data_IF_666846360828
#
_entry.id   IF_666846360828
#
_cell.length_a   1.000
_cell.length_b   1.000
_cell.length_c   1.000
_cell.angle_alpha   90.00
_cell.angle_beta   90.00
_cell.angle_gamma   90.00
#
_symmetry.space_group_name_H-M   'P 1'
#
loop_
_entity.id
_entity.type
_entity.pdbx_description
1 polymer ?
#
# COMPACT_ATOMS: atom_id res chain seq x y z
N UNK A 1 91.57 11.67 -240.29
CA UNK A 1 90.37 11.00 -240.71
C UNK A 1 90.13 11.37 -239.38
N UNK A 2 89.19 12.14 -239.26
CA UNK A 2 87.82 12.37 -238.76
C UNK A 2 87.32 12.02 -237.66
N UNK A 3 86.82 12.42 -236.64
CA UNK A 3 85.37 13.56 -236.58
C UNK A 3 84.59 13.60 -235.39
N UNK A 4 84.16 14.77 -235.02
CA UNK A 4 83.14 15.12 -234.07
C UNK A 4 83.01 14.94 -232.60
N UNK A 5 84.11 13.85 -232.14
CA UNK A 5 84.20 13.85 -230.67
C UNK A 5 84.43 14.49 -229.77
N UNK A 6 85.69 15.82 -229.83
CA UNK A 6 86.01 16.50 -228.95
C UNK A 6 85.26 18.11 -228.25
N UNK A 7 84.35 18.18 -228.89
CA UNK A 7 83.21 19.34 -228.47
C UNK A 7 82.03 18.74 -228.02
N UNK A 8 81.30 17.10 -227.59
CA UNK A 8 80.53 16.77 -226.86
C UNK A 8 80.68 16.76 -225.39
N UNK A 9 82.51 16.43 -225.62
CA UNK A 9 82.64 16.39 -223.48
C UNK A 9 82.81 17.46 -222.67
N UNK A 10 82.81 18.48 -223.34
CA UNK A 10 82.94 19.77 -222.70
C UNK A 10 81.60 20.30 -222.59
N UNK A 11 80.98 20.12 -223.12
CA UNK A 11 79.02 20.66 -222.95
C UNK A 11 78.44 19.32 -221.81
N UNK A 12 78.76 18.65 -221.79
CA UNK A 12 78.19 17.76 -220.71
C UNK A 12 78.71 17.75 -219.10
N UNK A 13 79.96 18.41 -219.05
CA UNK A 13 80.65 18.91 -218.05
C UNK A 13 79.70 19.90 -217.37
N UNK A 14 79.31 20.55 -218.30
CA UNK A 14 78.50 22.30 -217.68
C UNK A 14 77.47 21.83 -217.05
N UNK A 15 76.22 20.94 -218.08
CA UNK A 15 74.60 20.81 -217.29
C UNK A 15 74.98 19.89 -216.28
N UNK A 16 76.29 18.70 -215.60
CA UNK A 16 76.69 18.13 -214.44
C UNK A 16 76.57 18.76 -213.21
N UNK A 17 77.19 20.38 -213.72
CA UNK A 17 77.50 21.06 -212.37
C UNK A 17 76.18 22.21 -212.18
N UNK A 18 75.41 22.87 -213.59
CA UNK A 18 74.18 23.40 -213.34
C UNK A 18 73.12 22.49 -212.27
N UNK A 19 73.03 20.86 -212.25
CA UNK A 19 72.25 20.21 -211.80
C UNK A 19 72.44 20.10 -210.58
N UNK A 20 73.51 20.25 -210.11
CA UNK A 20 73.91 19.66 -208.65
C UNK A 20 73.53 21.38 -207.92
N UNK A 21 73.38 22.32 -208.35
CA UNK A 21 73.42 23.85 -207.73
C UNK A 21 71.96 23.54 -207.23
N UNK A 22 70.97 23.31 -208.15
CA UNK A 22 69.57 23.04 -208.01
C UNK A 22 69.05 22.49 -207.32
N UNK A 23 69.53 21.18 -207.21
CA UNK A 23 69.33 20.38 -206.35
C UNK A 23 69.48 20.77 -204.69
N UNK A 24 70.39 21.42 -204.31
CA UNK A 24 70.70 22.35 -203.20
C UNK A 24 69.76 23.00 -202.57
N UNK A 25 69.72 23.89 -203.58
CA UNK A 25 68.41 24.95 -203.30
C UNK A 25 67.35 24.22 -202.92
N UNK A 26 66.91 23.11 -203.78
CA UNK A 26 65.75 22.82 -203.46
C UNK A 26 65.26 22.36 -201.92
N UNK A 27 66.80 21.28 -201.80
CA UNK A 27 66.41 20.69 -200.14
C UNK A 27 66.85 21.64 -199.04
N UNK A 28 67.52 23.10 -199.49
CA UNK A 28 67.35 24.23 -198.32
C UNK A 28 65.87 24.87 -198.21
N UNK A 29 64.93 24.95 -199.57
CA UNK A 29 63.46 25.15 -199.18
C UNK A 29 62.96 24.59 -199.24
N UNK A 30 62.91 23.00 -199.27
CA UNK A 30 61.93 21.69 -197.91
C UNK A 30 62.37 21.94 -196.87
N UNK A 31 63.61 22.31 -196.34
CA UNK A 31 63.55 22.19 -194.96
C UNK A 31 63.20 23.06 -193.85
N UNK A 32 63.12 24.65 -194.77
CA UNK A 32 62.16 25.88 -193.89
C UNK A 32 61.02 25.79 -194.20
N UNK A 33 60.72 24.95 -195.08
CA UNK A 33 58.40 24.77 -195.02
C UNK A 33 58.51 23.60 -193.41
N UNK A 34 58.68 22.67 -193.19
CA UNK A 34 58.88 21.53 -192.21
C UNK A 34 58.85 22.53 -191.29
N UNK A 35 59.94 23.44 -190.87
CA UNK A 35 60.16 24.20 -189.44
C UNK A 35 59.05 25.11 -189.45
N UNK A 36 58.14 26.27 -190.88
CA UNK A 36 57.22 26.65 -190.51
C UNK A 36 55.98 25.93 -190.15
N UNK A 37 55.81 24.41 -190.68
CA UNK A 37 54.87 23.93 -190.63
C UNK A 37 54.21 23.82 -189.08
N UNK A 38 55.76 23.11 -187.87
CA UNK A 38 55.56 22.47 -186.97
C UNK A 38 55.39 24.01 -185.84
N UNK A 39 55.68 24.81 -186.46
CA UNK A 39 55.59 26.59 -185.65
C UNK A 39 54.20 26.66 -185.60
N UNK A 40 53.29 26.96 -186.83
CA UNK A 40 51.83 26.43 -186.90
C UNK A 40 51.27 26.02 -185.86
N UNK A 41 51.34 24.69 -185.79
CA UNK A 41 50.85 24.01 -184.75
C UNK A 41 51.12 23.99 -183.70
N UNK A 42 52.23 24.09 -182.84
CA UNK A 42 52.40 25.21 -181.74
C UNK A 42 51.82 25.98 -181.21
N UNK A 43 51.62 26.90 -181.94
CA UNK A 43 51.17 28.19 -181.84
C UNK A 43 49.24 27.44 -181.87
N UNK A 44 48.87 26.82 -182.58
CA UNK A 44 47.61 26.42 -182.43
C UNK A 44 47.30 25.46 -181.30
N UNK A 45 47.80 24.83 -180.73
CA UNK A 45 47.98 24.18 -179.34
C UNK A 45 47.65 24.97 -178.50
N UNK A 46 48.51 26.06 -178.42
CA UNK A 46 48.51 27.15 -176.86
C UNK A 46 47.43 28.00 -177.15
N UNK A 47 46.68 28.52 -178.65
CA UNK A 47 45.92 29.27 -178.63
C UNK A 47 43.94 28.25 -177.61
N UNK A 48 44.16 27.21 -177.96
CA UNK A 48 43.56 26.06 -177.72
C UNK A 48 43.28 26.23 -175.92
N UNK A 49 45.04 25.82 -175.57
CA UNK A 49 45.00 25.84 -173.93
C UNK A 49 44.56 27.33 -173.17
N UNK A 50 44.97 28.02 -173.85
CA UNK A 50 44.28 29.75 -173.23
C UNK A 50 42.94 29.80 -173.19
N UNK A 51 42.44 29.51 -173.95
CA UNK A 51 40.80 29.48 -174.48
C UNK A 51 40.50 28.86 -172.93
N UNK A 52 40.90 27.76 -172.89
CA UNK A 52 40.02 26.83 -172.12
C UNK A 52 40.30 27.47 -170.10
N UNK A 53 41.40 27.43 -170.41
CA UNK A 53 42.06 28.27 -168.89
C UNK A 53 41.27 29.63 -168.88
N UNK A 54 40.24 30.68 -169.60
CA UNK A 54 40.10 31.82 -169.83
C UNK A 54 38.34 31.31 -169.27
N UNK A 55 37.85 30.38 -170.28
CA UNK A 55 36.58 29.81 -169.67
C UNK A 55 36.57 29.26 -167.65
N UNK A 56 37.63 28.66 -167.71
CA UNK A 56 37.90 28.05 -166.55
C UNK A 56 38.16 28.97 -165.54
N UNK A 57 38.68 30.38 -166.11
CA UNK A 57 38.86 31.36 -164.80
C UNK A 57 37.38 32.06 -164.73
N UNK A 58 36.77 31.83 -165.29
CA UNK A 58 35.21 32.86 -165.26
C UNK A 58 34.27 32.16 -164.91
N UNK A 59 34.31 31.19 -165.25
CA UNK A 59 33.23 29.86 -164.34
C UNK A 59 33.79 29.96 -162.98
N UNK A 60 35.07 29.81 -162.23
CA UNK A 60 35.36 29.71 -161.05
C UNK A 60 35.47 31.22 -160.18
N UNK A 61 35.32 32.72 -161.10
CA UNK A 61 34.43 33.43 -160.75
C UNK A 61 33.42 33.66 -160.16
N UNK A 62 32.36 33.22 -161.60
CA UNK A 62 30.87 33.10 -161.16
C UNK A 62 30.74 32.31 -160.31
N UNK A 63 31.33 31.26 -159.59
CA UNK A 63 30.97 30.63 -159.07
C UNK A 63 31.23 30.85 -157.40
N UNK A 64 32.62 31.47 -157.10
CA UNK A 64 32.41 32.55 -156.20
C UNK A 64 31.65 33.58 -155.76
N UNK A 65 31.51 34.60 -156.69
CA UNK A 65 30.70 35.21 -156.57
C UNK A 65 28.78 34.86 -156.22
N UNK A 66 28.27 33.82 -156.34
CA UNK A 66 27.41 32.76 -155.87
C UNK A 66 27.68 32.67 -154.08
N UNK A 67 28.98 32.35 -154.35
CA UNK A 67 29.28 31.71 -152.56
C UNK A 67 29.51 32.99 -151.60
N UNK A 68 29.86 33.82 -152.21
CA UNK A 68 30.04 35.20 -151.18
C UNK A 68 28.57 35.88 -151.40
N UNK A 69 27.32 35.65 -152.39
CA UNK A 69 26.39 36.22 -151.56
C UNK A 69 25.26 35.09 -151.24
N UNK A 70 25.52 33.91 -150.78
CA UNK A 70 25.18 33.08 -150.00
C UNK A 70 25.68 32.94 -148.88
N UNK A 71 27.32 33.21 -148.71
CA UNK A 71 28.08 33.66 -146.92
C UNK A 71 27.07 34.82 -146.43
N UNK A 72 27.01 36.08 -147.32
CA UNK A 72 26.35 37.52 -147.02
C UNK A 72 25.09 37.15 -145.94
N UNK A 73 24.40 36.63 -147.14
CA UNK A 73 23.06 35.77 -146.51
C UNK A 73 22.78 35.30 -144.95
N UNK A 74 24.11 34.76 -144.96
CA UNK A 74 24.04 33.42 -143.73
C UNK A 74 24.59 34.42 -142.87
N UNK A 75 25.57 35.49 -142.91
CA UNK A 75 25.82 36.40 -142.12
C UNK A 75 24.89 36.99 -141.11
N UNK A 76 24.31 37.96 -142.67
CA UNK A 76 22.63 38.40 -141.92
C UNK A 76 21.94 37.57 -141.27
N UNK A 77 21.26 36.64 -141.45
CA UNK A 77 20.54 35.31 -140.86
C UNK A 77 21.25 35.52 -139.56
N UNK A 78 22.48 35.08 -139.20
CA UNK A 78 23.57 34.80 -137.66
C UNK A 78 23.14 36.03 -137.24
N UNK A 79 23.65 37.23 -138.08
CA UNK A 79 23.15 38.58 -136.87
C UNK A 79 22.01 38.75 -136.34
N UNK A 80 20.95 38.58 -136.98
CA UNK A 80 19.79 38.87 -136.38
C UNK A 80 19.07 37.59 -135.92
N UNK A 81 20.10 36.49 -136.05
CA UNK A 81 19.32 35.41 -134.49
C UNK A 81 20.61 35.81 -133.24
N UNK A 82 22.15 36.41 -133.17
CA UNK A 82 22.35 36.69 -132.51
C UNK A 82 21.60 37.92 -131.43
N UNK A 83 21.23 39.00 -132.33
CA UNK A 83 20.58 40.22 -132.03
C UNK A 83 19.24 39.46 -131.07
N UNK A 84 18.54 38.16 -131.60
CA UNK A 84 17.04 37.98 -130.93
C UNK A 84 17.64 37.48 -129.69
N UNK A 85 19.14 36.20 -129.85
CA UNK A 85 19.57 35.83 -128.52
C UNK A 85 19.65 36.66 -127.19
N UNK A 86 20.34 37.99 -128.16
CA UNK A 86 20.59 39.03 -126.99
C UNK A 86 19.39 39.95 -126.30
N UNK A 87 18.17 39.85 -126.66
CA UNK A 87 17.16 40.31 -126.59
C UNK A 87 16.63 39.47 -125.67
N UNK A 88 16.80 38.10 -125.85
CA UNK A 88 16.04 36.95 -124.92
C UNK A 88 16.69 36.78 -123.63
N UNK A 89 18.38 37.07 -123.90
CA UNK A 89 19.23 36.72 -122.17
C UNK A 89 19.21 37.58 -120.88
N UNK A 90 18.87 39.16 -122.25
CA UNK A 90 18.55 40.51 -121.18
C UNK A 90 16.87 40.30 -120.66
N UNK A 91 16.11 39.58 -121.20
CA UNK A 91 14.67 39.58 -120.93
C UNK A 91 14.92 38.27 -119.64
N UNK A 92 15.55 37.47 -120.03
CA UNK A 92 16.32 36.44 -119.20
C UNK A 92 16.53 36.38 -117.41
N UNK A 93 17.17 37.39 -117.91
CA UNK A 93 18.12 38.36 -116.55
C UNK A 93 17.20 39.26 -116.16
N UNK A 94 16.34 39.88 -116.21
CA UNK A 94 15.53 40.79 -115.44
C UNK A 94 14.51 39.24 -114.53
N UNK A 95 13.97 38.81 -116.14
CA UNK A 95 13.47 37.36 -115.29
C UNK A 95 14.12 36.91 -113.55
N UNK A 96 14.95 36.65 -114.18
CA UNK A 96 15.99 35.91 -112.82
C UNK A 96 15.88 37.08 -111.74
N UNK A 97 16.67 38.23 -111.93
CA UNK A 97 16.60 39.01 -110.89
C UNK A 97 14.82 39.38 -110.23
N UNK A 98 14.17 39.53 -110.97
CA UNK A 98 12.72 39.65 -110.08
C UNK A 98 12.63 38.02 -109.62
N UNK A 99 12.74 37.00 -109.75
CA UNK A 99 12.17 35.63 -108.74
C UNK A 99 13.23 35.81 -107.91
N UNK A 100 14.95 35.92 -108.18
CA UNK A 100 15.75 36.12 -107.13
C UNK A 100 15.49 36.72 -105.96
N UNK A 101 14.96 38.30 -106.01
CA UNK A 101 14.84 39.18 -105.34
C UNK A 101 13.29 38.81 -104.40
N UNK A 102 12.01 38.16 -104.91
CA UNK A 102 11.20 37.60 -104.53
C UNK A 102 11.69 36.08 -103.44
N UNK A 103 12.74 35.56 -103.79
CA UNK A 103 12.91 34.38 -103.11
C UNK A 103 13.76 34.93 -101.98
N UNK A 104 14.47 36.61 -102.09
CA UNK A 104 15.17 37.10 -100.89
C UNK A 104 14.14 37.33 -99.57
N UNK A 105 13.45 38.26 -100.84
CA UNK A 105 12.13 38.38 -99.69
C UNK A 105 10.80 37.27 -98.56
N UNK A 106 10.92 35.99 -99.43
CA UNK A 106 10.54 35.28 -98.89
C UNK A 106 11.19 34.75 -97.93
N UNK A 107 12.44 34.32 -97.74
CA UNK A 107 13.19 33.50 -97.34
C UNK A 107 13.54 34.35 -95.73
N UNK A 108 13.86 35.90 -95.90
CA UNK A 108 13.83 36.72 -94.76
C UNK A 108 12.52 36.25 -93.79
N UNK A 109 11.56 36.55 -94.43
CA UNK A 109 9.98 36.83 -94.03
C UNK A 109 10.08 35.08 -93.39
N UNK A 110 10.80 34.07 -93.85
CA UNK A 110 10.69 32.58 -93.26
C UNK A 110 11.52 32.72 -92.32
N UNK A 111 12.91 33.49 -92.38
CA UNK A 111 13.99 33.32 -90.89
C UNK A 111 13.48 33.95 -89.54
N UNK A 112 12.66 35.20 -90.03
CA UNK A 112 11.58 35.96 -89.26
C UNK A 112 10.51 35.22 -88.66
N UNK A 113 9.88 34.37 -88.83
CA UNK A 113 8.70 33.32 -88.80
C UNK A 113 9.64 32.12 -87.97
N UNK A 114 11.00 31.31 -88.56
CA UNK A 114 11.51 30.35 -87.65
C UNK A 114 11.96 31.04 -86.25
N UNK A 115 12.51 32.30 -86.49
CA UNK A 115 12.86 32.91 -84.83
C UNK A 115 11.93 32.83 -83.86
N UNK A 116 10.71 33.59 -84.45
CA UNK A 116 9.52 33.36 -83.27
C UNK A 116 9.01 31.90 -83.29
N UNK A 117 9.02 31.08 -84.02
CA UNK A 117 8.52 29.85 -84.05
C UNK A 117 9.13 29.08 -82.55
N UNK A 118 10.89 29.44 -83.28
CA UNK A 118 11.39 29.05 -82.18
C UNK A 118 11.57 29.26 -80.05
N UNK A 119 11.08 30.50 -80.35
CA UNK A 119 11.07 31.38 -79.11
C UNK A 119 9.66 30.93 -78.07
N UNK A 120 8.61 30.84 -79.41
CA UNK A 120 6.75 30.57 -78.90
C UNK A 120 7.04 29.06 -78.10
N UNK A 121 8.04 27.75 -79.08
CA UNK A 121 8.42 26.86 -79.02
C UNK A 121 8.96 26.99 -77.19
N UNK A 122 9.82 27.41 -77.26
CA UNK A 122 10.88 27.66 -75.66
C UNK A 122 9.71 28.17 -74.76
N UNK A 123 8.96 29.13 -74.94
CA UNK A 123 8.03 29.74 -73.95
C UNK A 123 7.10 28.57 -73.34
N UNK A 124 6.61 27.55 -74.17
CA UNK A 124 5.51 26.76 -74.49
C UNK A 124 6.06 25.65 -73.48
N UNK A 125 7.42 25.21 -73.66
CA UNK A 125 8.10 24.16 -72.66
C UNK A 125 8.38 24.83 -71.39
N UNK A 126 8.57 25.80 -71.24
CA UNK A 126 8.65 26.90 -69.42
C UNK A 126 8.07 26.52 -69.35
N UNK A 127 6.63 26.72 -69.70
CA UNK A 127 5.02 26.95 -69.19
C UNK A 127 4.58 25.35 -69.08
N UNK A 128 5.19 24.52 -69.47
CA UNK A 128 4.70 23.20 -69.55
C UNK A 128 5.52 22.81 -68.36
N UNK A 129 7.01 23.30 -67.87
CA UNK A 129 7.60 22.47 -67.08
C UNK A 129 7.40 23.41 -65.51
N UNK A 130 6.63 24.18 -66.01
CA UNK A 130 6.21 25.35 -64.62
C UNK A 130 4.86 24.72 -64.08
N UNK A 131 4.13 24.79 -64.84
CA UNK A 131 2.77 23.73 -65.25
C UNK A 131 3.10 22.21 -64.13
N UNK A 132 3.57 21.46 -64.43
CA UNK A 132 4.08 19.95 -64.20
C UNK A 132 4.65 19.98 -62.73
N UNK A 133 5.87 21.03 -62.53
CA UNK A 133 6.08 21.14 -60.53
C UNK A 133 5.08 21.89 -60.01
N UNK A 134 4.49 22.61 -60.70
CA UNK A 134 2.87 23.21 -59.56
C UNK A 134 2.06 22.01 -59.09
N UNK A 135 1.93 21.06 -60.33
CA UNK A 135 1.14 19.98 -60.03
C UNK A 135 1.95 19.09 -59.17
N UNK A 136 2.68 18.90 -59.31
CA UNK A 136 3.39 17.97 -58.43
C UNK A 136 3.38 18.43 -56.91
N UNK A 137 3.93 19.50 -56.37
CA UNK A 137 3.71 20.43 -55.15
C UNK A 137 2.35 20.16 -54.81
N UNK A 138 0.98 20.61 -55.77
CA UNK A 138 -0.10 20.55 -55.29
C UNK A 138 -0.62 18.67 -54.77
N UNK A 139 -0.21 17.59 -55.24
CA UNK A 139 -0.50 16.39 -55.44
C UNK A 139 0.40 16.32 -54.14
N UNK A 140 1.46 16.45 -53.38
CA UNK A 140 2.67 16.59 -52.37
C UNK A 140 2.11 17.08 -51.14
N UNK A 141 1.60 18.00 -50.98
CA UNK A 141 0.64 19.41 -50.16
C UNK A 141 -0.88 18.24 -49.81
N UNK A 142 -1.51 17.96 -51.08
CA UNK A 142 -2.65 17.02 -50.51
C UNK A 142 -1.84 15.67 -49.49
N UNK A 143 -1.04 14.96 -50.13
CA UNK A 143 -0.43 14.09 -49.52
C UNK A 143 -0.40 13.97 -48.18
N UNK A 144 0.39 15.43 -48.10
CA UNK A 144 0.56 16.23 -46.46
C UNK A 144 -0.83 16.30 -46.16
N UNK A 145 -1.13 16.82 -46.07
CA UNK A 145 -2.84 17.17 -45.43
C UNK A 145 -3.16 16.05 -45.69
N UNK A 146 -4.06 14.96 -46.20
CA UNK A 146 -4.66 13.87 -46.22
C UNK A 146 -3.66 13.15 -44.97
N UNK A 147 -2.52 13.25 -44.80
CA UNK A 147 -1.98 12.01 -43.67
C UNK A 147 -2.07 13.47 -42.36
N UNK A 148 -2.27 14.83 -42.53
CA UNK A 148 -1.96 15.36 -41.01
C UNK A 148 -3.65 15.14 -40.22
N UNK A 149 -4.76 15.18 -41.53
CA UNK A 149 -5.89 14.50 -40.91
C UNK A 149 -5.89 13.36 -39.96
N UNK A 150 -5.40 11.66 -41.12
CA UNK A 150 -5.45 11.03 -40.02
C UNK A 150 -4.92 10.96 -39.02
N UNK A 151 -3.80 11.79 -38.75
CA UNK A 151 -3.16 11.54 -37.46
C UNK A 151 -4.10 12.43 -36.57
N UNK A 152 -4.64 13.56 -36.83
CA UNK A 152 -5.74 14.57 -36.39
C UNK A 152 -6.93 13.82 -35.81
N UNK A 153 -7.63 12.65 -36.72
CA UNK A 153 -8.65 11.91 -36.16
C UNK A 153 -8.03 10.69 -34.82
N UNK A 154 -7.00 10.17 -35.14
CA UNK A 154 -6.08 9.32 -34.47
C UNK A 154 -6.09 9.87 -33.01
N UNK A 155 -5.76 11.34 -32.81
CA UNK A 155 -5.48 11.45 -31.77
C UNK A 155 -6.70 11.98 -31.28
N UNK A 156 -7.75 12.50 -31.71
CA UNK A 156 -9.03 12.93 -31.24
C UNK A 156 -9.73 11.76 -30.59
N UNK A 157 -9.77 10.71 -31.47
CA UNK A 157 -9.69 9.18 -30.93
C UNK A 157 -9.54 8.68 -29.53
N UNK A 158 -8.13 8.78 -29.44
CA UNK A 158 -7.49 8.35 -28.02
C UNK A 158 -7.42 9.86 -26.99
N UNK A 159 -7.86 10.82 -27.24
CA UNK A 159 -8.19 12.24 -26.51
C UNK A 159 -9.45 11.57 -25.90
N UNK A 160 -10.40 10.96 -26.74
CA UNK A 160 -11.87 10.83 -26.09
C UNK A 160 -11.72 9.59 -25.47
N UNK A 161 -10.82 8.80 -25.58
CA UNK A 161 -10.37 7.65 -24.97
C UNK A 161 -10.25 7.90 -23.39
N UNK A 162 -8.99 8.74 -23.90
CA UNK A 162 -8.73 8.98 -22.34
C UNK A 162 -9.54 9.82 -21.63
N UNK A 163 -10.30 10.99 -21.85
CA UNK A 163 -11.63 11.36 -21.12
C UNK A 163 -12.18 10.63 -20.71
N UNK A 164 -12.78 9.57 -21.32
CA UNK A 164 -14.05 8.41 -20.54
C UNK A 164 -12.82 7.58 -19.25
N UNK A 165 -12.05 6.93 -19.74
CA UNK A 165 -10.95 6.73 -19.19
C UNK A 165 -10.95 7.63 -17.51
N UNK A 166 -10.55 9.15 -17.51
CA UNK A 166 -10.52 9.81 -16.53
C UNK A 166 -11.81 10.17 -15.56
N UNK A 167 -13.20 10.12 -16.72
CA UNK A 167 -14.71 10.01 -16.33
C UNK A 167 -14.71 8.68 -15.08
N UNK A 168 -14.36 7.91 -15.95
CA UNK A 168 -14.63 6.12 -14.73
C UNK A 168 -13.41 6.18 -13.34
N UNK A 169 -12.52 6.81 -13.22
CA UNK A 169 -11.43 7.23 -12.52
C UNK A 169 -11.93 8.04 -11.26
N UNK A 170 -12.07 9.20 -12.04
CA UNK A 170 -13.27 10.19 -11.17
C UNK A 170 -14.14 9.75 -9.99
N UNK A 171 -15.05 8.82 -11.04
CA UNK A 171 -16.23 8.71 -10.21
C UNK A 171 -15.78 7.42 -9.40
N UNK A 172 -14.86 6.33 -9.62
CA UNK A 172 -14.62 5.52 -8.46
C UNK A 172 -13.67 6.51 -7.42
N UNK A 173 -12.78 7.18 -7.81
CA UNK A 173 -12.23 8.22 -6.69
C UNK A 173 -13.59 8.60 -5.53
N UNK A 174 -14.60 8.93 -6.28
CA UNK A 174 -15.56 9.35 -5.60
C UNK A 174 -16.51 8.19 -4.42
N UNK A 175 -16.76 7.12 -5.25
CA UNK A 175 -17.16 6.39 -4.81
C UNK A 175 -16.06 5.44 -3.43
N UNK A 176 -14.62 5.45 -3.50
CA UNK A 176 -13.94 4.99 -2.81
C UNK A 176 -13.77 5.71 -1.59
N UNK A 177 -13.76 7.77 -1.93
CA UNK A 177 -13.78 8.86 -0.71
C UNK A 177 -15.13 8.61 -0.15
N UNK A 178 -16.27 7.93 -0.66
CA UNK A 178 -17.35 8.08 0.47
C UNK A 178 -17.14 6.69 1.04
N UNK A 179 -16.64 5.62 1.01
CA UNK A 179 -16.56 4.13 1.48
C UNK A 179 -15.55 4.29 2.57
N UNK A 180 -14.34 5.10 2.01
CA UNK A 180 -13.51 5.40 3.43
C UNK A 180 -13.86 6.12 4.50
N UNK A 181 -14.91 7.23 3.85
CA UNK A 181 -14.92 8.36 5.28
C UNK A 181 -15.97 6.67 5.90
N UNK A 182 -17.40 6.21 5.61
CA UNK A 182 -17.83 5.01 6.34
C UNK A 182 -17.00 4.14 7.01
N UNK A 183 -15.91 3.64 6.51
CA UNK A 183 -15.01 2.87 7.19
C UNK A 183 -14.44 3.72 8.14
N UNK A 184 -14.38 5.22 7.88
CA UNK A 184 -13.93 5.96 9.55
C UNK A 184 -15.04 6.23 10.38
N UNK A 185 -16.06 6.21 10.22
CA UNK A 185 -16.49 6.70 11.11
C UNK A 185 -17.26 4.92 11.91
N UNK A 186 -17.36 4.05 11.29
CA UNK A 186 -17.27 2.77 12.05
C UNK A 186 -16.32 2.41 12.84
N UNK A 187 -14.92 2.42 12.12
CA UNK A 187 -13.47 2.56 13.26
C UNK A 187 -13.59 3.29 14.32
N UNK A 188 -14.20 4.50 14.40
CA UNK A 188 -14.45 5.33 15.42
C UNK A 188 -15.19 4.92 16.77
N UNK A 189 -16.47 4.42 15.55
CA UNK A 189 -17.71 3.67 17.02
C UNK A 189 -17.04 2.71 17.28
N UNK A 190 -16.53 1.76 16.88
CA UNK A 190 -15.77 0.55 16.87
C UNK A 190 -14.87 1.18 18.67
N UNK A 191 -13.83 2.11 18.26
CA UNK A 191 -12.83 2.18 19.20
C UNK A 191 -13.64 2.99 20.46
N UNK A 192 -14.37 3.34 20.47
CA UNK A 192 -15.73 4.09 21.48
C UNK A 192 -15.76 3.05 21.99
N UNK A 193 -16.83 2.13 21.56
CA UNK A 193 -17.25 0.89 22.34
C UNK A 193 -15.92 -0.39 22.60
N UNK A 194 -14.51 0.10 22.19
CA UNK A 194 -13.73 -0.87 22.58
C UNK A 194 -13.03 -0.12 24.09
N UNK A 195 -12.70 1.07 24.16
CA UNK A 195 -12.82 2.29 24.97
C UNK A 195 -13.58 1.94 26.31
N UNK A 196 -15.32 1.82 26.39
CA UNK A 196 -15.58 1.42 27.27
C UNK A 196 -16.05 0.13 27.33
N UNK A 197 -15.29 -0.77 26.69
CA UNK A 197 -15.55 -2.39 27.19
C UNK A 197 -14.87 -2.31 28.34
N UNK A 198 -13.26 -1.74 27.89
CA UNK A 198 -11.97 -1.63 28.56
C UNK A 198 -12.18 -0.93 29.42
N UNK A 199 -12.47 0.33 29.98
CA UNK A 199 -13.19 1.08 31.07
C UNK A 199 -13.92 -0.02 31.72
N UNK A 200 -15.08 -0.67 31.65
CA UNK A 200 -15.76 -1.67 32.34
C UNK A 200 -15.11 -2.91 33.04
N UNK A 201 -14.36 -3.26 31.78
CA UNK A 201 -13.29 -4.57 32.40
C UNK A 201 -12.07 -4.32 33.85
N UNK A 202 -11.89 -2.70 33.51
CA UNK A 202 -10.65 -2.35 34.77
C UNK A 202 -11.88 -2.26 35.94
N UNK A 203 -13.07 -1.55 35.86
CA UNK A 203 -13.61 -1.75 37.19
C UNK A 203 -13.99 -2.97 37.59
N UNK A 204 -13.86 -3.77 36.45
CA UNK A 204 -14.51 -5.50 37.50
C UNK A 204 -13.79 -5.53 38.23
N UNK A 205 -12.59 -5.54 36.93
CA UNK A 205 -11.22 -6.47 38.17
C UNK A 205 -11.02 -5.42 39.18
N UNK A 206 -11.27 -4.67 39.27
CA UNK A 206 -11.40 -3.71 40.40
C UNK A 206 -12.18 -4.36 41.54
N UNK A 207 -13.16 -4.11 41.51
CA UNK A 207 -14.11 -4.85 42.48
C UNK A 207 -14.02 -6.56 42.77
N UNK A 208 -13.48 -7.44 41.82
CA UNK A 208 -13.41 -7.98 42.33
C UNK A 208 -11.97 -8.65 43.01
N UNK A 209 -10.91 -7.70 42.74
CA UNK A 209 -9.70 -7.51 44.22
C UNK A 209 -10.40 -7.03 45.03
N UNK A 210 -11.42 -6.33 45.22
CA UNK A 210 -11.88 -5.65 46.79
C UNK A 210 -12.49 -6.78 47.57
N UNK A 211 -13.26 -7.71 46.46
CA UNK A 211 -14.24 -8.65 47.01
C UNK A 211 -13.14 -10.15 47.64
N UNK A 212 -12.19 -10.04 46.76
CA UNK A 212 -10.93 -11.12 47.54
C UNK A 212 -10.62 -10.66 48.58
N UNK A 213 -10.25 -9.44 48.29
CA UNK A 213 -9.78 -9.04 49.86
C UNK A 213 -10.59 -9.27 51.04
N UNK A 214 -11.79 -8.93 51.28
CA UNK A 214 -12.74 -8.60 51.92
C UNK A 214 -13.30 -10.53 51.84
N UNK A 215 -12.99 -11.44 51.09
CA UNK A 215 -13.38 -12.55 51.31
C UNK A 215 -11.82 -13.17 52.24
N UNK A 216 -11.11 -12.56 52.13
CA UNK A 216 -9.92 -13.49 52.77
C UNK A 216 -9.88 -12.72 54.20
N UNK A 217 -10.41 -11.69 54.74
CA UNK A 217 -10.14 -11.06 55.64
C UNK A 217 -11.45 -11.74 56.37
N UNK A 218 -12.35 -11.84 56.19
CA UNK A 218 -13.89 -13.00 56.74
C UNK A 218 -13.36 -14.26 57.19
N UNK A 219 -12.40 -14.71 56.40
CA UNK A 219 -12.23 -15.93 56.11
C UNK A 219 -11.40 -16.08 56.86
N UNK A 220 -10.08 -14.87 57.92
CA UNK A 220 -9.27 -15.21 58.93
C UNK A 220 -10.33 -14.82 60.34
N UNK A 221 -10.91 -13.78 60.39
CA UNK A 221 -11.52 -13.64 61.09
C UNK A 221 -12.96 -14.71 61.70
N UNK A 222 -13.32 -15.78 60.96
CA UNK A 222 -13.98 -16.83 60.93
C UNK A 222 -12.88 -17.70 61.70
N UNK A 223 -11.87 -17.74 61.30
CA UNK A 223 -10.34 -18.92 61.75
C UNK A 223 -10.54 -18.57 63.06
N UNK A 224 -9.96 -16.86 63.38
CA UNK A 224 -10.11 -16.60 65.24
C UNK A 224 -11.10 -17.15 65.86
N UNK A 225 -12.53 -16.58 65.44
CA UNK A 225 -13.77 -16.82 65.79
C UNK A 225 -14.10 -18.15 66.52
N UNK A 226 -13.86 -19.09 65.27
CA UNK A 226 -14.05 -20.62 65.38
C UNK A 226 -13.01 -20.81 66.69
N UNK A 227 -11.38 -20.65 66.53
CA UNK A 227 -10.70 -20.75 67.53
C UNK A 227 -11.08 -20.61 69.03
N UNK A 228 -11.41 -19.14 69.17
CA UNK A 228 -11.94 -18.54 70.66
C UNK A 228 -13.11 -19.66 71.03
N UNK A 229 -13.96 -19.61 69.75
CA UNK A 229 -15.08 -20.72 70.20
C UNK A 229 -14.74 -21.50 70.72
N UNK A 230 -14.14 -22.78 69.87
CA UNK A 230 -12.96 -24.19 70.51
C UNK A 230 -12.65 -23.78 71.74
N UNK A 231 -12.22 -23.05 72.36
CA UNK A 231 -11.37 -22.81 73.44
C UNK A 231 -12.20 -22.54 74.54
N UNK A 232 -13.22 -22.18 74.20
CA UNK A 232 -14.37 -21.64 75.35
C UNK A 232 -15.30 -22.82 75.93
N UNK A 233 -15.46 -23.57 74.75
CA UNK A 233 -15.78 -24.92 74.60
C UNK A 233 -15.52 -25.85 75.83
N UNK A 234 -14.14 -25.85 75.61
CA UNK A 234 -13.13 -26.80 76.02
C UNK A 234 -13.06 -26.58 77.67
N UNK A 235 -13.04 -24.70 78.00
CA UNK A 235 -12.87 -24.44 79.53
C UNK A 235 -14.24 -24.81 79.98
N UNK A 236 -15.23 -24.71 79.31
CA UNK A 236 -16.76 -24.72 79.66
C UNK A 236 -16.79 -26.34 80.20
N UNK A 237 -16.34 -27.27 79.65
CA UNK A 237 -16.17 -28.79 79.41
C UNK A 237 -15.48 -28.90 80.93
N UNK A 238 -14.52 -28.13 81.06
CA UNK A 238 -13.89 -28.30 82.09
C UNK A 238 -13.95 -28.29 83.03
N UNK A 239 -14.80 -27.04 83.25
CA UNK A 239 -15.45 -26.07 84.80
C UNK A 239 -16.69 -27.26 84.92
N UNK A 240 -17.48 -27.62 83.84
CA UNK A 240 -18.43 -28.47 84.09
C UNK A 240 -18.11 -30.28 85.10
N UNK A 241 -16.91 -30.57 84.43
CA UNK A 241 -16.37 -31.63 84.98
C UNK A 241 -15.90 -31.52 86.42
N UNK A 242 -14.86 -30.42 86.94
CA UNK A 242 -14.81 -29.55 88.02
C UNK A 242 -15.81 -29.87 89.15
N UNK A 243 -17.06 -29.37 89.03
CA UNK A 243 -18.74 -29.54 89.20
C UNK A 243 -19.05 -30.73 89.74
N UNK A 244 -19.14 -31.35 88.67
CA UNK A 244 -19.38 -32.93 88.32
C UNK A 244 -18.69 -34.39 89.65
N UNK A 245 -17.45 -33.90 89.89
CA UNK A 245 -16.50 -34.61 90.13
C UNK A 245 -16.29 -34.38 92.06
N UNK A 246 -17.32 -32.68 92.20
CA UNK A 246 -17.57 -32.37 93.65
C UNK A 246 -16.09 -32.05 93.95
N UNK A 247 -15.13 -31.45 93.42
CA UNK A 247 -13.79 -31.02 93.43
C UNK A 247 -13.67 -30.17 94.26
N UNK A 248 -12.65 -30.21 95.42
CA UNK A 248 -12.96 -29.36 96.90
C UNK A 248 -13.94 -29.38 97.89
N UNK A 249 -14.34 -30.56 98.26
CA UNK A 249 -15.60 -31.09 98.75
C UNK A 249 -14.49 -31.61 100.01
N UNK A 250 -14.47 -32.54 101.18
CA UNK A 250 -13.82 -33.46 101.94
C UNK A 250 -14.16 -34.82 101.53
N UNK A 251 -13.31 -35.77 101.60
CA UNK A 251 -13.67 -37.02 100.88
C UNK A 251 -14.94 -37.72 101.72
N UNK A 252 -15.17 -37.43 102.91
CA UNK A 252 -16.59 -38.10 103.21
C UNK A 252 -18.21 -37.39 103.28
N UNK A 253 -17.98 -36.11 102.69
CA UNK A 253 -18.72 -34.85 102.14
C UNK A 253 -19.05 -35.63 101.23
N UNK A 254 -18.22 -35.70 100.16
CA UNK A 254 -18.38 -36.11 98.46
C UNK A 254 -18.42 -37.37 98.07
N UNK A 255 -18.81 -38.34 98.67
CA UNK A 255 -18.97 -39.66 99.00
C UNK A 255 -20.21 -39.71 99.24
N UNK A 256 -20.90 -38.71 100.48
CA UNK A 256 -22.86 -38.77 100.69
C UNK A 256 -23.14 -38.04 99.44
N UNK A 257 -22.94 -37.21 98.77
CA UNK A 257 -23.02 -36.29 98.07
C UNK A 257 -22.82 -36.80 96.74
N UNK A 258 -21.93 -37.88 96.10
CA UNK A 258 -21.89 -38.83 94.89
C UNK A 258 -22.86 -39.96 95.35
N UNK A 259 -23.57 -40.16 95.91
CA UNK A 259 -24.20 -41.18 96.27
C UNK A 259 -25.56 -41.27 97.20
N UNK A 260 -26.42 -40.29 96.37
CA UNK A 260 -28.24 -39.55 96.81
C UNK A 260 -28.86 -41.06 97.18
N UNK A 261 -28.91 -41.79 96.51
CA UNK A 261 -29.97 -43.04 96.72
C UNK A 261 -29.66 -43.60 98.04
N UNK A 262 -28.32 -43.92 98.46
CA UNK A 262 -27.89 -44.24 99.57
C UNK A 262 -27.90 -43.69 101.11
N UNK A 263 -28.11 -42.32 100.47
CA UNK A 263 -28.28 -40.95 101.45
C UNK A 263 -29.47 -40.64 101.55
N UNK A 264 -30.92 -40.92 101.32
CA UNK A 264 -31.88 -40.28 101.23
C UNK A 264 -32.00 -39.90 102.93
N UNK A 265 -33.06 -37.95 102.19
CA UNK A 265 -33.39 -37.05 102.83
C UNK A 265 -32.15 -35.90 103.57
N UNK A 266 -30.99 -36.38 103.09
CA UNK A 266 -29.56 -35.52 102.78
C UNK A 266 -30.56 -34.41 101.78
N UNK A 267 -29.77 -32.97 101.95
CA UNK A 267 -30.23 -31.90 101.51
C UNK A 267 -29.29 -31.10 100.58
N UNK A 268 -28.25 -31.82 100.93
CA UNK A 268 -26.80 -31.24 100.36
C UNK A 268 -25.73 -30.45 101.40
N UNK A 269 -25.01 -29.73 101.07
CA UNK A 269 -23.71 -28.98 101.79
C UNK A 269 -24.14 -27.50 102.14
N UNK A 270 -23.43 -27.04 103.19
CA UNK A 270 -23.71 -25.46 103.43
C UNK A 270 -23.54 -24.75 102.37
N UNK A 271 -22.47 -25.23 101.58
CA UNK A 271 -21.98 -24.27 100.35
C UNK A 271 -22.97 -24.31 99.04
N UNK A 272 -23.81 -25.66 99.15
CA UNK A 272 -24.51 -25.32 98.29
C UNK A 272 -26.14 -24.99 98.27
N UNK A 273 -26.34 -24.81 99.55
CA UNK A 273 -27.74 -24.79 99.79
C UNK A 273 -27.88 -22.75 100.33
N UNK A 274 -26.69 -22.29 100.57
CA UNK A 274 -26.15 -20.62 100.52
C UNK A 274 -25.77 -20.28 99.42
N UNK A 275 -26.64 -19.03 99.11
CA UNK A 275 -25.90 -18.38 97.70
C UNK A 275 -26.16 -16.71 97.91
N UNK A 276 -25.05 -15.65 97.68
CA UNK A 276 -24.23 -14.72 98.22
C UNK A 276 -24.30 -13.74 97.00
N UNK A 277 -24.46 -12.36 97.12
CA UNK A 277 -23.80 -11.65 96.28
C UNK A 277 -22.46 -11.38 96.31
N UNK A 278 -21.64 -11.69 94.75
CA UNK A 278 -20.35 -11.46 95.05
C UNK A 278 -19.38 -10.54 96.03
N UNK A 279 -19.69 -9.65 96.24
CA UNK A 279 -18.79 -8.72 97.08
C UNK A 279 -18.36 -9.13 98.64
N UNK A 280 -19.65 -9.57 98.93
CA UNK A 280 -19.40 -10.25 100.27
C UNK A 280 -19.58 -12.21 100.62
N UNK A 281 -19.14 -12.73 99.34
CA UNK A 281 -18.40 -14.57 98.85
C UNK A 281 -17.70 -14.50 99.52
N UNK A 282 -15.91 -13.57 99.89
CA UNK A 282 -15.24 -14.73 100.52
C UNK A 282 -14.72 -14.38 102.22
N UNK A 283 -15.81 -12.99 102.48
CA UNK A 283 -16.57 -12.89 104.31
C UNK A 283 -17.39 -14.32 104.57
N UNK A 284 -18.22 -13.93 104.01
CA UNK A 284 -19.24 -15.41 104.28
C UNK A 284 -18.39 -16.70 104.50
N UNK A 285 -17.53 -17.37 103.34
CA UNK A 285 -16.51 -18.76 102.93
C UNK A 285 -15.82 -18.33 104.08
N UNK A 286 -15.11 -17.41 104.46
CA UNK A 286 -13.80 -17.42 105.60
C UNK A 286 -15.10 -17.47 106.57
N UNK A 287 -16.08 -16.83 106.81
CA UNK A 287 -16.97 -17.22 108.19
C UNK A 287 -17.48 -18.30 108.52
N UNK A 288 -17.87 -19.17 107.16
CA UNK A 288 -18.41 -20.73 107.76
C UNK A 288 -17.12 -21.29 107.98
N UNK A 289 -16.01 -20.93 107.13
CA UNK A 289 -15.22 -22.27 107.13
C UNK A 289 -15.61 -23.34 106.92
N UNK A 290 -15.16 -24.53 107.85
CA UNK A 290 -15.54 -26.26 107.55
C UNK A 290 -16.88 -26.28 107.99
N UNK A 291 -17.38 -25.73 108.21
CA UNK A 291 -18.56 -25.34 107.89
C UNK A 291 -19.61 -25.41 106.82
N UNK A 292 -18.95 -24.74 105.85
CA UNK A 292 -19.57 -24.93 104.26
C UNK A 292 -19.57 -26.15 103.78
N UNK A 293 -18.77 -27.20 104.54
CA UNK A 293 -18.77 -28.97 103.88
C UNK A 293 -19.65 -29.41 104.42
N UNK A 294 -20.42 -28.69 105.68
CA UNK A 294 -21.34 -29.52 106.45
C UNK A 294 -22.30 -29.84 105.83
N UNK A 295 -22.58 -31.20 105.71
CA UNK A 295 -23.82 -31.99 105.24
C UNK A 295 -25.09 -31.82 105.65
N UNK A 296 -26.48 -31.18 105.23
CA UNK A 296 -27.11 -30.71 105.93
C UNK A 296 -28.44 -32.42 105.47
N UNK A 297 -28.85 -32.84 107.02
CA UNK A 297 -29.66 -34.37 106.88
C UNK A 297 -30.88 -33.39 107.68
N UNK A 298 -32.27 -33.82 107.16
CA UNK A 298 -33.23 -33.64 107.27
C UNK A 298 -34.15 -33.24 109.07
N UNK A 299 -33.35 -34.30 109.93
CA UNK A 299 -33.83 -34.58 111.02
C UNK A 299 -32.71 -35.64 111.84
N UNK A 300 -32.51 -35.55 113.13
CA UNK A 300 -31.52 -36.00 113.87
C UNK A 300 -31.33 -37.85 113.51
N UNK A 301 -32.34 -38.40 113.58
CA UNK A 301 -32.89 -40.33 112.81
C UNK A 301 -31.78 -39.95 111.44
N UNK A 302 -32.45 -38.93 110.64
CA UNK A 302 -31.18 -39.24 109.19
C UNK A 302 -29.89 -38.93 109.34
N UNK A 303 -29.78 -37.89 109.93
CA UNK A 303 -28.17 -37.38 110.54
C UNK A 303 -27.19 -38.48 110.97
N UNK A 304 -27.95 -39.20 112.05
CA UNK A 304 -27.14 -40.38 112.49
C UNK A 304 -27.87 -41.80 111.61
N UNK A 305 -28.10 -41.75 110.67
CA UNK A 305 -28.35 -42.71 109.62
C UNK A 305 -27.31 -42.63 108.33
N UNK A 306 -26.88 -41.38 108.17
CA UNK A 306 -26.09 -41.18 107.13
C UNK A 306 -24.70 -41.02 107.93
N UNK A 307 -24.40 -40.70 109.14
CA UNK A 307 -23.33 -41.01 109.54
C UNK A 307 -22.79 -42.38 110.10
N UNK A 308 -23.54 -43.54 110.38
CA UNK A 308 -23.83 -44.66 110.34
C UNK A 308 -23.28 -45.79 108.90
N UNK A 309 -23.90 -45.04 108.08
CA UNK A 309 -23.88 -45.73 106.70
C UNK A 309 -22.52 -45.29 105.95
N UNK A 310 -22.14 -43.50 105.89
CA UNK A 310 -20.55 -43.57 105.68
C UNK A 310 -19.49 -43.51 106.57
N UNK A 311 -19.45 -43.98 107.47
CA UNK A 311 -18.87 -44.87 108.94
C UNK A 311 -18.29 -46.62 108.11
N UNK A 312 -19.25 -47.08 108.01
CA UNK A 312 -19.73 -48.72 107.36
C UNK A 312 -18.60 -48.57 106.01
N UNK A 313 -19.16 -47.81 105.43
CA UNK A 313 -18.39 -47.11 103.95
C UNK A 313 -17.07 -46.97 103.54
N UNK A 314 -16.66 -46.33 105.25
CA UNK A 314 -15.28 -45.84 105.17
C UNK A 314 -15.00 -44.24 104.26
N UNK A 315 -16.06 -43.70 104.20
CA UNK A 315 -16.18 -42.64 103.45
C UNK A 315 -15.24 -41.38 103.64
N UNK A 316 -14.52 -41.47 105.34
CA UNK A 316 -13.55 -39.97 105.24
C UNK A 316 -14.36 -39.55 106.43
N UNK A 317 -13.64 -38.25 106.89
CA UNK A 317 -14.29 -37.36 107.34
C UNK A 317 -15.47 -36.69 106.95
N UNK A 318 -16.76 -36.24 107.97
CA UNK A 318 -17.83 -35.97 107.50
C UNK A 318 -18.51 -35.08 108.67
N UNK A 319 -18.85 -33.80 108.26
CA UNK A 319 -19.68 -33.47 109.86
C UNK A 319 -21.00 -33.32 109.06
N UNK A 320 -22.32 -33.46 109.77
CA UNK A 320 -23.65 -33.06 109.49
C UNK A 320 -24.32 -32.81 110.62
N UNK A 321 -24.89 -31.86 109.99
CA UNK A 321 -26.36 -30.58 110.48
C UNK A 321 -27.68 -31.02 110.56
N UNK A 322 -28.49 -32.13 111.55
CA UNK A 322 -29.68 -31.99 111.09
C UNK A 322 -30.81 -30.31 111.39
N UNK A 323 -31.00 -30.52 110.17
CA UNK A 323 -31.94 -29.23 109.80
C UNK A 323 -33.29 -29.20 110.79
N UNK A 324 -34.08 -30.20 111.16
CA UNK A 324 -34.92 -30.26 112.50
C UNK A 324 -34.50 -29.72 113.48
N UNK A 325 -33.76 -30.03 114.31
CA UNK A 325 -32.99 -29.91 115.70
C UNK A 325 -32.64 -28.04 115.87
N UNK A 326 -32.28 -27.79 114.28
CA UNK A 326 -31.46 -26.83 114.36
C UNK A 326 -32.53 -25.57 114.15
N UNK A 327 -33.57 -25.93 113.53
CA UNK A 327 -34.69 -24.98 113.72
C UNK A 327 -35.66 -25.11 114.73
N UNK A 328 -35.68 -25.92 115.60
CA UNK A 328 -36.06 -25.85 117.05
C UNK A 328 -35.52 -24.85 118.37
N UNK A 329 -33.76 -25.15 117.83
CA UNK A 329 -33.00 -23.81 118.88
C UNK A 329 -33.77 -22.43 118.56
N UNK A 330 -34.15 -21.90 119.69
CA UNK A 330 -34.32 -20.73 119.85
C UNK A 330 -32.73 -19.57 119.94
N UNK A 331 -32.79 -19.28 118.85
CA UNK A 331 -31.64 -18.22 118.51
C UNK A 331 -31.90 -16.89 119.05
N UNK A 332 -31.37 -16.25 119.98
CA UNK A 332 -31.76 -15.32 120.27
C UNK A 332 -30.92 -14.36 120.31
N UNK A 333 -30.61 -13.43 119.29
CA UNK A 333 -29.81 -12.15 118.74
C UNK A 333 -29.62 -10.98 119.11
N UNK A 334 -28.12 -10.76 119.68
CA UNK A 334 -28.28 -9.26 119.61
C UNK A 334 -28.76 -8.25 118.82
N UNK A 335 -29.13 -6.99 119.19
CA UNK A 335 -29.35 -6.10 118.01
C UNK A 335 -27.85 -5.43 117.21
N UNK A 336 -27.76 -5.72 116.48
CA UNK A 336 -26.62 -5.17 115.34
C UNK A 336 -26.50 -3.60 115.67
N UNK A 337 -25.15 -3.83 116.14
CA UNK A 337 -24.60 -2.05 116.59
C UNK A 337 -24.84 -1.39 115.20
N UNK A 338 -25.16 -0.10 115.89
CA UNK A 338 -25.26 1.11 114.66
C UNK A 338 -24.01 1.95 114.17
N UNK A 339 -23.35 0.93 114.31
CA UNK A 339 -21.85 1.82 114.02
C UNK A 339 -21.51 1.67 112.57
N UNK A 340 -21.06 3.28 111.79
CA UNK A 340 -20.84 3.22 110.44
C UNK A 340 -20.34 1.91 109.71
N UNK A 341 -19.49 1.29 110.48
CA UNK A 341 -18.30 0.39 109.74
C UNK A 341 -19.02 -1.15 109.86
N UNK A 342 -19.98 -1.55 109.57
CA UNK A 342 -21.21 -3.03 109.96
C UNK A 342 -21.84 -2.97 108.27
N UNK A 343 -21.61 -3.78 107.42
CA UNK A 343 -22.29 -4.00 106.26
C UNK A 343 -23.79 -4.52 107.02
N UNK A 344 -23.96 -5.60 107.68
CA UNK A 344 -25.02 -6.10 108.03
C UNK A 344 -24.63 -7.49 108.83
N UNK A 345 -25.32 -8.32 109.54
CA UNK A 345 -25.37 -9.62 109.93
C UNK A 345 -25.07 -10.72 108.84
N UNK A 346 -23.78 -11.45 109.23
CA UNK A 346 -24.01 -12.57 107.72
C UNK A 346 -25.32 -13.42 107.47
N UNK A 347 -25.44 -13.56 108.55
CA UNK A 347 -27.00 -14.59 108.31
C UNK A 347 -27.93 -13.83 107.25
N UNK A 348 -28.26 -11.75 107.58
CA UNK A 348 -29.09 -11.39 106.47
C UNK A 348 -28.18 -11.12 104.86
N UNK A 349 -27.20 -11.54 105.07
CA UNK A 349 -26.57 -11.23 103.54
C UNK A 349 -26.78 -12.88 102.79
N UNK A 350 -26.83 -13.72 103.36
CA UNK A 350 -27.30 -14.97 102.86
C UNK A 350 -29.00 -15.60 102.07
N UNK A 351 -28.22 -15.70 100.87
CA UNK A 351 -30.06 -16.19 100.33
C UNK A 351 -30.20 -17.32 100.24
N UNK A 352 -31.37 -18.16 100.92
CA UNK A 352 -30.91 -19.62 101.01
C UNK A 352 -32.76 -19.81 101.17
N UNK A 353 -33.34 -20.87 100.96
CA UNK A 353 -34.78 -21.23 101.14
C UNK A 353 -35.54 -20.57 102.45
N UNK A 354 -36.20 -20.17 102.43
CA UNK A 354 -37.15 -20.19 103.73
C UNK A 354 -36.98 -21.52 104.93
N UNK A 355 -37.12 -22.72 104.48
CA UNK A 355 -36.78 -23.65 105.39
C UNK A 355 -35.42 -23.87 105.98
N UNK A 356 -34.76 -23.48 105.53
CA UNK A 356 -33.31 -23.33 105.66
C UNK A 356 -32.89 -22.18 106.05
N UNK A 357 -33.76 -20.98 106.50
CA UNK A 357 -33.33 -19.74 107.30
C UNK A 357 -32.57 -20.10 108.63
N UNK A 358 -33.23 -21.10 109.77
CA UNK A 358 -33.10 -21.35 110.86
C UNK A 358 -31.58 -21.72 110.65
N UNK A 359 -31.20 -22.41 109.97
CA UNK A 359 -29.74 -22.83 109.68
C UNK A 359 -28.66 -21.80 109.24
N UNK A 360 -28.79 -20.62 108.81
CA UNK A 360 -28.19 -19.62 108.29
C UNK A 360 -28.19 -18.71 109.51
N UNK A 361 -28.99 -18.87 110.24
CA UNK A 361 -29.09 -17.95 111.43
C UNK A 361 -28.30 -18.60 112.72
N UNK A 362 -28.66 -19.83 112.87
CA UNK A 362 -27.59 -20.76 113.99
C UNK A 362 -26.47 -20.42 112.89
N UNK A 363 -25.77 -20.49 112.25
CA UNK A 363 -24.11 -20.87 112.08
C UNK A 363 -23.81 -19.22 111.18
N UNK A 364 -24.32 -18.28 111.54
CA UNK A 364 -23.97 -16.71 110.81
C UNK A 364 -24.35 -15.62 111.36
N UNK A 365 -25.26 -16.02 112.53
CA UNK A 365 -25.71 -15.36 113.04
C UNK A 365 -25.63 -14.18 114.27
N UNK A 366 -24.26 -15.00 114.93
CA UNK A 366 -23.55 -14.43 115.64
C UNK A 366 -22.34 -13.62 114.51
N UNK A 367 -22.11 -13.45 113.25
CA UNK A 367 -21.27 -12.95 112.83
C UNK A 367 -21.93 -11.59 112.44
N UNK A 368 -21.08 -10.92 112.25
CA UNK A 368 -21.46 -9.28 111.16
C UNK A 368 -20.07 -9.42 110.48
N UNK A 369 -20.68 -8.90 108.76
CA UNK A 369 -19.46 -8.24 107.96
C UNK A 369 -19.27 -6.78 108.06
N UNK A 370 -17.98 -6.89 108.38
CA UNK A 370 -17.43 -5.31 108.20
C UNK A 370 -16.32 -4.97 107.25
N UNK A 371 -16.17 -3.37 106.97
CA UNK A 371 -15.93 -2.83 106.03
C UNK A 371 -14.27 -3.44 106.09
N UNK A 372 -13.63 -3.09 107.31
CA UNK A 372 -12.10 -3.15 108.11
C UNK A 372 -11.77 -4.09 109.28
N UNK A 373 -11.22 -4.92 109.05
CA UNK A 373 -11.16 -5.74 110.20
C UNK A 373 -10.24 -4.90 111.34
N UNK A 374 -9.49 -4.34 111.10
CA UNK A 374 -8.29 -3.67 112.10
C UNK A 374 -8.99 -2.97 112.78
N UNK A 375 -10.31 -1.58 111.94
CA UNK A 375 -10.74 -1.26 112.74
C UNK A 375 -11.79 -1.64 113.72
N UNK A 376 -12.49 -2.66 113.36
CA UNK A 376 -13.60 -3.41 113.84
C UNK A 376 -13.39 -3.52 115.14
N UNK A 377 -11.82 -4.58 114.85
CA UNK A 377 -11.80 -5.75 116.37
C UNK A 377 -11.09 -4.07 117.61
N UNK A 378 -10.81 -2.97 117.65
CA UNK A 378 -10.82 -1.86 118.60
C UNK A 378 -11.90 -1.16 118.95
N UNK A 379 -13.21 -1.70 118.58
CA UNK A 379 -14.67 -1.00 119.01
C UNK A 379 -15.02 -2.09 119.89
N UNK A 380 -15.34 -1.46 121.50
CA UNK A 380 -15.95 -2.26 122.39
C UNK A 380 -17.44 -2.53 122.30
N UNK A 381 -18.04 -2.10 121.52
CA UNK A 381 -19.61 -2.42 120.95
C UNK A 381 -19.21 -4.02 120.25
N UNK A 382 -18.34 -4.35 119.38
CA UNK A 382 -17.98 -5.39 118.63
C UNK A 382 -17.51 -6.53 119.48
N UNK A 383 -16.92 -6.42 120.41
CA UNK A 383 -16.66 -7.43 121.02
C UNK A 383 -16.92 -8.97 121.36
N UNK A 384 -18.39 -8.90 120.89
CA UNK A 384 -19.16 -10.22 121.83
C UNK A 384 -19.55 -10.74 120.05
N UNK A 385 -19.02 -10.36 119.39
CA UNK A 385 -19.30 -10.93 117.89
C UNK A 385 -18.25 -11.49 117.05
N UNK A 386 -18.21 -12.23 116.33
CA UNK A 386 -17.65 -12.71 114.94
C UNK A 386 -17.42 -11.61 114.08
N UNK A 387 -16.01 -11.14 113.52
CA UNK A 387 -16.36 -10.46 112.75
C UNK A 387 -15.20 -10.90 111.43
N UNK A 388 -15.93 -10.15 110.35
CA UNK A 388 -15.37 -11.00 108.87
C UNK A 388 -15.49 -9.49 108.15
N UNK A 389 -14.11 -9.38 107.71
CA UNK A 389 -14.17 -7.78 106.36
C UNK A 389 -14.40 -8.83 104.73
N UNK A 390 -14.82 -7.82 104.05
CA UNK A 390 -15.12 -8.33 102.99
C UNK A 390 -13.62 -8.96 101.67
N UNK A 391 -12.86 -9.27 102.43
CA UNK A 391 -11.24 -9.50 101.96
C UNK A 391 -11.40 -10.69 102.49
N UNK A 392 -11.81 -11.19 103.61
CA UNK A 392 -11.93 -12.76 103.70
C UNK A 392 -11.52 -12.59 105.04
N UNK A 393 -10.40 -11.48 105.85
CA UNK A 393 -10.20 -11.57 107.40
C UNK A 393 -10.60 -11.86 108.72
N UNK A 394 -10.87 -12.79 108.97
CA UNK A 394 -11.93 -13.16 109.90
C UNK A 394 -11.14 -12.79 111.86
N UNK A 395 -11.84 -12.35 112.76
CA UNK A 395 -12.11 -12.64 114.48
C UNK A 395 -12.97 -12.95 114.90
N UNK A 396 -12.97 -13.92 115.59
CA UNK A 396 -14.08 -14.59 116.56
C UNK A 396 -13.98 -14.19 117.55
N UNK A 397 -15.27 -14.38 118.36
CA UNK A 397 -15.34 -14.00 120.01
C UNK A 397 -14.73 -15.05 120.91
N UNK A 398 -14.09 -15.81 120.54
CA UNK A 398 -13.25 -16.84 120.87
C UNK A 398 -11.64 -16.48 120.50
N UNK A 399 -11.49 -15.34 120.05
CA UNK A 399 -9.75 -14.87 119.71
C UNK A 399 -9.69 -15.56 118.94
N UNK A 400 -10.18 -16.68 117.76
CA UNK A 400 -9.24 -16.99 116.71
C UNK A 400 -9.33 -15.95 115.81
N UNK A 401 -7.77 -15.81 115.27
CA UNK A 401 -7.66 -15.05 113.95
C UNK A 401 -7.54 -16.12 112.75
N UNK A 402 -8.06 -15.64 111.10
CA UNK A 402 -7.98 -16.69 110.34
C UNK A 402 -7.70 -15.83 108.89
N UNK A 403 -7.01 -15.72 108.28
CA UNK A 403 -7.71 -14.88 107.06
C UNK A 403 -7.09 -16.08 105.80
N UNK A 404 -7.72 -16.05 104.90
CA UNK A 404 -8.02 -16.93 104.07
C UNK A 404 -7.27 -15.92 102.47
N UNK A 405 -6.52 -16.87 101.85
CA UNK A 405 -5.90 -16.60 100.57
C UNK A 405 -7.03 -16.27 99.46
N UNK A 406 -7.30 -15.19 99.13
CA UNK A 406 -8.23 -15.06 97.91
C UNK A 406 -7.64 -15.75 96.80
N UNK A 407 -8.65 -16.40 96.17
CA UNK A 407 -8.32 -17.48 95.09
C UNK A 407 -9.42 -17.27 94.37
N UNK A 408 -9.05 -16.37 93.13
CA UNK A 408 -10.22 -16.28 92.03
C UNK A 408 -10.85 -17.74 91.24
N UNK A 409 -10.34 -18.85 92.04
CA UNK A 409 -10.76 -20.00 91.24
C UNK A 409 -11.38 -21.00 92.47
N UNK A 410 -11.43 -21.06 93.54
CA UNK A 410 -11.45 -21.83 94.69
C UNK A 410 -12.35 -21.30 96.05
N UNK A 411 -13.91 -20.55 95.58
CA UNK A 411 -14.35 -20.24 96.09
C UNK A 411 -15.62 -21.97 96.15
N UNK A 412 -16.18 -21.85 97.49
CA UNK A 412 -17.08 -23.09 97.46
C UNK A 412 -19.00 -22.71 97.66
N UNK A 413 -19.03 -21.64 98.02
CA UNK A 413 -20.54 -21.14 98.10
C UNK A 413 -21.14 -20.36 96.38
N UNK A 414 -22.29 -20.67 96.69
CA UNK A 414 -22.90 -20.72 95.10
C UNK A 414 -22.19 -21.22 94.14
N UNK A 415 -21.59 -22.05 93.98
CA UNK A 415 -21.11 -23.03 92.87
C UNK A 415 -22.42 -23.68 91.90
#
# INVERSE_FOLDING_TARGET
KTTESSIHEKELRQYRETYNLQEKEFNELQTQLVSLVERQQTLRQDILVWTEKGRSALATIERQKQEYGSNDEKIGSIKSQLKNLEKKIVKLELELNEKLEYYKQEKDTFEKLESVYQETVKSLDHIQNNRWRRQQDIVNDRSIYDRTIAVLEEKESVCSKLNEKIIKLKKNEKIYRTELKRINTERKALDQKLTFAENNLRKMESKLQILQDKKHDMAKQHHTISAIKDSMEIQTSFYQELVELKEGFPEGARYVLENPKKFPDVLGTVADVFQVDEPYRDALETGLGDLSHCIIAKDKKTAIHTLENALSAQAGNLTIIPLKEVANLKTEFNPVPKNGTVFGRASDLVKTDKKLRPLADYLLGNLLVVENLQDAINDSDLNHWGLVDTGGSYYGSDLILKSRRVSEYSNLIGR
#
